data_IF_938659514833
#
_entry.id   IF_938659514833
#
_cell.length_a   1.000
_cell.length_b   1.000
_cell.length_c   1.000
_cell.angle_alpha   90.00
_cell.angle_beta   90.00
_cell.angle_gamma   90.00
#
_symmetry.space_group_name_H-M   'P 1'
#
loop_
_entity.id
_entity.type
_entity.pdbx_description
1 polymer ?
#
# COMPACT_ATOMS: atom_id res chain seq x y z
N UNK A 1 23.43 22.47 -8.51
CA UNK A 1 22.12 22.17 -7.68
C UNK A 1 21.07 21.89 -8.20
N UNK A 2 20.99 20.04 -8.52
CA UNK A 2 19.54 19.88 -9.12
C UNK A 2 17.99 19.95 -7.96
N UNK A 3 17.82 21.27 -8.20
CA UNK A 3 15.95 21.06 -7.49
C UNK A 3 14.88 20.50 -8.18
N UNK A 4 14.47 19.52 -7.23
CA UNK A 4 13.24 19.37 -7.44
C UNK A 4 12.32 19.77 -8.99
N UNK A 5 11.98 19.72 -9.89
CA UNK A 5 11.05 20.76 -10.28
C UNK A 5 9.54 21.01 -10.21
N UNK A 6 8.68 21.34 -10.81
CA UNK A 6 7.34 22.13 -10.48
C UNK A 6 6.65 20.06 -11.16
N UNK A 7 7.01 19.47 -11.93
CA UNK A 7 6.54 18.66 -12.56
C UNK A 7 6.88 17.30 -11.29
N UNK A 8 7.79 17.27 -10.77
CA UNK A 8 8.30 16.19 -9.46
C UNK A 8 6.81 16.45 -8.46
N UNK A 9 7.11 17.59 -8.16
CA UNK A 9 6.04 18.08 -7.00
C UNK A 9 4.56 17.26 -7.32
N UNK A 10 4.12 17.46 -8.76
CA UNK A 10 3.27 17.23 -9.46
C UNK A 10 2.80 15.39 -9.39
N UNK A 11 4.31 14.89 -9.93
CA UNK A 11 4.11 13.30 -9.75
C UNK A 11 4.18 12.96 -8.49
N UNK A 12 4.78 13.27 -7.56
CA UNK A 12 5.15 12.71 -6.35
C UNK A 12 3.15 13.30 -5.11
N UNK A 13 2.59 14.25 -5.50
CA UNK A 13 1.16 14.94 -4.72
C UNK A 13 0.42 13.32 -5.31
N UNK A 14 0.32 13.38 -6.56
CA UNK A 14 -0.64 12.31 -7.13
C UNK A 14 -0.33 11.01 -6.85
N UNK A 15 1.33 10.62 -6.65
CA UNK A 15 1.91 8.89 -6.25
C UNK A 15 0.93 9.15 -4.70
N UNK A 16 1.10 10.09 -3.68
CA UNK A 16 0.38 9.91 -2.29
C UNK A 16 -1.03 9.98 -2.68
N UNK A 17 -1.88 10.70 -3.42
CA UNK A 17 -3.54 11.05 -3.02
C UNK A 17 -3.86 9.56 -4.05
N UNK A 18 -3.30 8.90 -5.12
CA UNK A 18 -3.34 7.82 -5.73
C UNK A 18 -4.05 6.53 -4.80
N UNK A 19 -3.72 6.50 -3.69
CA UNK A 19 -3.43 5.54 -2.35
C UNK A 19 -5.20 5.89 -1.63
N UNK A 20 -5.76 7.26 -2.29
CA UNK A 20 -7.08 7.67 -1.17
C UNK A 20 -7.81 7.91 -1.97
N UNK A 21 -7.87 8.59 -2.86
CA UNK A 21 -8.85 8.79 -4.25
C UNK A 21 -9.12 7.92 -5.31
N UNK A 22 -10.32 7.82 -5.51
CA UNK A 22 -10.42 7.05 -6.99
C UNK A 22 -9.61 7.85 -7.94
N UNK A 23 -9.83 7.20 -9.18
CA UNK A 23 -8.70 7.67 -10.54
C UNK A 23 -9.29 9.02 -10.99
N UNK A 24 -10.76 8.81 -10.89
CA UNK A 24 -11.43 10.06 -12.07
C UNK A 24 -11.16 11.31 -11.03
N UNK A 25 -11.17 11.24 -10.05
CA UNK A 25 -11.45 12.43 -8.96
C UNK A 25 -9.94 12.74 -9.06
N UNK A 26 -8.81 12.08 -9.34
CA UNK A 26 -7.23 12.48 -9.03
C UNK A 26 -6.75 12.91 -10.55
N UNK A 27 -7.39 12.42 -11.57
CA UNK A 27 -7.62 12.73 -13.25
C UNK A 27 -7.93 14.28 -12.89
N UNK A 28 -9.25 15.10 -13.03
CA UNK A 28 -9.76 16.11 -12.53
C UNK A 28 -9.05 16.82 -11.91
N UNK A 29 -8.48 17.06 -10.43
CA UNK A 29 -7.25 17.32 -9.75
C UNK A 29 -5.91 17.72 -11.03
N UNK A 30 -5.33 16.53 -11.24
CA UNK A 30 -4.20 16.64 -12.31
C UNK A 30 -4.23 17.44 -13.58
N UNK A 31 -5.57 17.78 -14.11
CA UNK A 31 -6.24 17.95 -15.38
C UNK A 31 -5.53 16.92 -16.73
N UNK A 32 -5.26 15.95 -16.16
CA UNK A 32 -5.38 14.82 -17.24
C UNK A 32 -6.43 14.77 -18.51
N UNK A 33 -5.94 15.05 -19.40
CA UNK A 33 -6.65 14.86 -20.90
C UNK A 33 -7.55 13.39 -20.84
N UNK A 34 -6.62 12.28 -20.68
CA UNK A 34 -7.51 11.25 -20.52
C UNK A 34 -6.85 10.36 -18.90
N UNK A 35 -8.16 9.50 -18.54
CA UNK A 35 -8.08 8.62 -17.67
C UNK A 35 -6.58 7.80 -17.64
N UNK A 36 -6.68 7.37 -19.20
CA UNK A 36 -5.46 6.66 -19.19
C UNK A 36 -4.16 7.32 -18.73
N UNK A 37 -3.95 8.33 -18.63
CA UNK A 37 -2.59 8.86 -18.32
C UNK A 37 -2.57 9.05 -16.75
N UNK A 38 -3.74 8.75 -16.22
CA UNK A 38 -3.84 8.70 -14.77
C UNK A 38 -3.56 7.45 -14.07
N UNK A 39 -4.08 6.53 -15.09
CA UNK A 39 -3.95 5.17 -14.26
C UNK A 39 -2.43 4.05 -14.77
N UNK A 40 -2.04 4.47 -15.68
CA UNK A 40 -0.95 4.15 -16.17
C UNK A 40 0.38 4.45 -15.47
N UNK A 41 0.51 5.56 -14.49
CA UNK A 41 1.35 5.92 -13.90
C UNK A 41 0.90 5.98 -12.39
N UNK A 42 0.24 6.10 -12.04
CA UNK A 42 -0.33 5.58 -10.26
C UNK A 42 -0.85 4.22 -10.27
N UNK A 43 -1.91 3.68 -10.85
CA UNK A 43 -2.26 2.48 -10.63
C UNK A 43 -1.83 1.40 -10.54
N UNK A 44 -1.29 1.41 -11.76
CA UNK A 44 -0.10 -0.06 -12.01
C UNK A 44 1.13 -0.41 -10.60
N UNK A 45 1.55 0.79 -9.84
CA UNK A 45 2.47 0.94 -9.02
C UNK A 45 1.79 0.40 -7.47
N UNK A 46 0.24 1.03 -7.13
CA UNK A 46 -0.24 0.51 -6.37
C UNK A 46 -1.14 -0.72 -6.12
N UNK A 47 -1.13 -1.30 -7.70
CA UNK A 47 -1.56 -2.35 -8.23
C UNK A 47 -0.54 -3.94 -6.85
N UNK A 48 0.35 -3.80 -6.97
CA UNK A 48 1.59 -4.37 -6.45
C UNK A 48 1.63 -4.11 -5.25
N UNK A 49 1.70 -3.00 -4.49
CA UNK A 49 1.41 -2.80 -3.10
C UNK A 49 0.16 -3.29 -2.55
N UNK A 50 -1.11 -3.31 -3.09
CA UNK A 50 -2.18 -4.01 -2.62
C UNK A 50 -2.28 -5.31 -2.88
N UNK A 51 -1.52 -5.99 -3.87
CA UNK A 51 -0.83 -7.45 -3.54
C UNK A 51 -0.74 -8.25 -2.64
N UNK A 52 0.24 -7.13 -2.54
CA UNK A 52 1.14 -7.94 -1.03
C UNK A 52 0.11 -7.62 0.43
N UNK A 53 -0.87 -6.09 0.14
CA UNK A 53 -1.43 -6.04 1.49
C UNK A 53 -2.89 -7.16 1.11
N UNK A 54 -2.98 -8.12 0.30
CA UNK A 54 -4.29 -8.93 0.40
C UNK A 54 -3.89 -9.84 0.81
N UNK A 55 -2.39 -10.14 0.12
CA UNK A 55 -2.04 -11.30 0.01
C UNK A 55 -1.51 -11.72 1.86
N UNK A 56 -0.67 -11.05 2.63
CA UNK A 56 -0.42 -10.87 3.89
C UNK A 56 -1.86 -10.26 4.91
N UNK A 57 -2.78 -9.84 4.55
CA UNK A 57 -4.34 -10.25 5.09
C UNK A 57 -4.89 -11.83 5.23
N UNK A 58 -4.52 -12.42 3.71
CA UNK A 58 -5.08 -13.86 3.52
C UNK A 58 -3.91 -14.70 4.68
N UNK A 59 -3.04 -14.46 4.30
CA UNK A 59 -1.98 -15.19 5.20
C UNK A 59 -2.02 -15.29 7.03
N UNK A 60 -2.40 -14.17 7.01
CA UNK A 60 -2.57 -13.86 8.57
C UNK A 60 -3.71 -14.28 9.17
N UNK A 61 -5.12 -14.37 8.30
CA UNK A 61 -5.96 -14.99 9.00
C UNK A 61 -5.96 -16.62 8.39
N UNK A 62 -5.39 -17.02 7.61
CA UNK A 62 -5.45 -18.61 7.44
C UNK A 62 -5.32 -19.24 8.79
N UNK A 63 -6.36 -20.01 9.10
CA UNK A 63 -6.04 -20.50 10.79
C UNK A 63 -4.96 -22.02 10.43
N UNK A 64 -4.56 -22.69 9.57
CA UNK A 64 -3.59 -23.56 9.17
C UNK A 64 -2.52 -22.66 9.08
N UNK A 65 -1.82 -21.63 9.40
CA UNK A 65 -0.41 -21.24 8.80
C UNK A 65 0.40 -21.07 10.20
N UNK A 66 1.45 -22.04 9.41
CA UNK A 66 2.77 -22.19 10.53
C UNK A 66 3.26 -21.06 10.84
N UNK A 67 3.66 -19.78 10.23
CA UNK A 67 4.25 -18.63 11.34
C UNK A 67 3.76 -18.16 11.95
N UNK A 68 2.27 -18.18 12.43
CA UNK A 68 1.72 -18.13 13.41
C UNK A 68 2.17 -18.23 15.37
N UNK A 69 3.48 -19.25 14.67
CA UNK A 69 3.78 -20.33 16.08
C UNK A 69 4.69 -19.49 16.20
N UNK A 70 5.46 -18.71 15.55
CA UNK A 70 6.51 -18.09 15.74
C UNK A 70 6.71 -17.41 17.02
N UNK A 71 5.42 -16.07 16.96
CA UNK A 71 5.23 -15.12 17.46
C UNK A 71 4.33 -15.39 19.32
N UNK A 72 4.20 -16.17 19.33
CA UNK A 72 3.12 -16.96 20.52
C UNK A 72 3.61 -17.65 21.62
N UNK A 73 5.11 -18.09 21.37
CA UNK A 73 5.70 -18.91 22.30
C UNK A 73 6.39 -18.05 23.12
N UNK A 74 6.55 -16.43 23.51
CA UNK A 74 7.20 -16.01 23.87
C UNK A 74 6.43 -15.44 25.42
N UNK A 75 4.89 -15.73 25.69
CA UNK A 75 4.64 -15.47 26.38
C UNK A 75 3.83 -16.66 27.59
N UNK A 76 3.90 -17.62 27.26
CA UNK A 76 3.53 -18.93 28.12
C UNK A 76 4.10 -19.68 29.06
N UNK A 77 5.50 -19.48 29.36
CA UNK A 77 6.14 -19.61 30.20
C UNK A 77 6.69 -18.98 31.75
N UNK A 78 5.65 -18.25 31.97
CA UNK A 78 5.76 -17.34 33.06
C UNK A 78 4.40 -17.44 34.20
N UNK A 79 3.84 -18.65 34.17
CA UNK A 79 2.51 -19.03 35.42
C UNK A 79 2.67 -20.46 36.00
N UNK A 80 3.73 -20.95 36.24
CA UNK A 80 3.29 -22.18 37.23
C UNK A 80 4.73 -22.24 38.43
N UNK A 81 4.22 -21.74 39.02
CA UNK A 81 5.00 -22.42 40.70
C UNK A 81 4.10 -21.02 41.58
N UNK A 82 3.40 -20.86 42.65
CA UNK A 82 3.25 -20.95 43.58
C UNK A 82 1.59 -20.76 44.42
#
# INVERSE_FOLDING_TARGET
>A
MKFASAHDLRCSFAARLSLKLPAQQLMTMMRHESIDTTLKYYFGQNALSLSDLVYSAYVMDDPGNPDKNAGKKASQQIDVSR
#
